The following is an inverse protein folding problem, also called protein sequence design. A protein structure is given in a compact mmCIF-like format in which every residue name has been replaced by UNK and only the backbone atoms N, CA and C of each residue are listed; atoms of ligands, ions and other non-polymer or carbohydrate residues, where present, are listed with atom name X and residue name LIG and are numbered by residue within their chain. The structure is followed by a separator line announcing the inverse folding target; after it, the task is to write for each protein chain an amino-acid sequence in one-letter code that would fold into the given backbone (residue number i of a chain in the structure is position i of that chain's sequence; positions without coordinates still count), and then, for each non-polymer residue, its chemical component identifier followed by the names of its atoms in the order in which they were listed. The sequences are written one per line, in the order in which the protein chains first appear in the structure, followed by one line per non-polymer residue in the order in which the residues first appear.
data_IF_409346092644
#
_entry.id   IF_409346092644
#
_cell.length_a   1.000
_cell.length_b   1.000
_cell.length_c   1.000
_cell.angle_alpha   90.00
_cell.angle_beta   90.00
_cell.angle_gamma   90.00
#
_symmetry.space_group_name_H-M   'P 1'
#
loop_
_entity.id
_entity.type
_entity.pdbx_description
1 polymer ?
#
# COMPACT_ATOMS: atom_id res chain seq x y z
N UNK A 1 1.24 70.74 -2.44
CA UNK A 1 1.29 69.76 -2.72
C UNK A 1 0.62 69.32 -1.63
N UNK A 2 -0.51 69.42 -0.61
CA UNK A 2 -0.32 69.28 0.73
C UNK A 2 -1.16 67.19 0.16
N UNK A 3 -0.07 66.22 0.47
CA UNK A 3 -1.22 65.43 0.95
C UNK A 3 -1.86 65.09 2.40
N UNK A 4 -2.98 64.64 1.85
CA UNK A 4 -3.89 64.44 3.35
C UNK A 4 -3.66 62.75 3.98
N UNK A 5 -2.86 62.55 5.02
CA UNK A 5 -2.62 61.46 5.83
C UNK A 5 -3.89 61.04 6.36
N UNK A 6 -4.68 60.20 5.80
CA UNK A 6 -6.11 59.96 6.47
C UNK A 6 -5.58 58.73 6.85
N UNK A 7 -5.12 58.98 8.32
CA UNK A 7 -4.87 57.88 9.48
C UNK A 7 -6.17 56.97 9.57
N UNK A 8 -6.13 55.63 9.75
CA UNK A 8 -6.55 54.79 10.07
C UNK A 8 -7.51 54.82 11.33
N UNK A 9 -8.79 54.35 11.51
CA UNK A 9 -9.68 54.77 12.39
C UNK A 9 -9.45 53.43 13.39
N UNK A 10 -9.56 53.33 14.54
CA UNK A 10 -9.56 52.39 15.58
C UNK A 10 -10.42 51.19 15.27
N UNK A 11 -11.66 51.37 14.75
CA UNK A 11 -12.87 50.28 14.47
C UNK A 11 -12.12 49.71 13.49
N UNK A 12 -11.46 50.22 12.14
CA UNK A 12 -11.19 49.63 11.05
C UNK A 12 -9.61 49.09 11.23
N UNK A 13 -8.82 49.35 12.50
CA UNK A 13 -7.71 48.53 12.49
C UNK A 13 -8.57 47.20 13.12
N UNK A 14 -9.30 47.29 14.29
CA UNK A 14 -9.99 45.84 14.99
C UNK A 14 -10.70 45.27 13.67
N UNK A 15 -11.83 46.13 12.80
CA UNK A 15 -12.33 45.02 12.11
C UNK A 15 -10.83 44.23 10.72
N UNK A 16 -10.19 45.05 10.34
CA UNK A 16 -8.73 44.58 9.61
C UNK A 16 -8.52 42.92 10.46
N UNK A 17 -7.74 42.98 11.85
CA UNK A 17 -7.43 41.99 12.66
C UNK A 17 -8.58 40.84 12.47
N UNK A 18 -9.56 41.15 12.68
CA UNK A 18 -10.45 40.33 12.55
C UNK A 18 -10.48 39.85 11.19
N UNK A 19 -10.44 40.15 10.10
CA UNK A 19 -10.90 39.46 8.73
C UNK A 19 -9.34 38.74 8.63
N UNK A 20 -7.95 39.60 8.70
CA UNK A 20 -6.95 38.71 8.53
C UNK A 20 -6.92 37.38 10.06
N UNK A 21 -7.28 37.07 10.75
CA UNK A 21 -7.47 36.18 11.58
C UNK A 21 -8.11 35.29 10.99
N UNK A 22 -9.66 35.45 10.14
CA UNK A 22 -10.42 34.44 9.68
C UNK A 22 -9.46 33.83 8.50
N UNK A 23 -9.07 34.79 7.93
CA UNK A 23 -8.20 34.21 6.61
C UNK A 23 -7.03 32.91 7.26
N UNK A 24 -6.51 33.17 8.23
CA UNK A 24 -5.24 32.94 8.46
C UNK A 24 -5.48 31.01 9.09
N UNK A 25 -6.58 31.27 9.97
CA UNK A 25 -7.40 30.08 10.68
C UNK A 25 -7.65 29.32 9.44
N UNK A 26 -8.40 29.95 8.37
CA UNK A 26 -8.84 29.37 7.26
C UNK A 26 -7.36 28.43 6.54
N UNK A 27 -6.36 29.16 6.39
CA UNK A 27 -5.39 28.91 4.96
C UNK A 27 -4.63 28.02 5.94
N UNK A 28 -4.11 27.81 6.98
CA UNK A 28 -3.81 27.09 8.32
C UNK A 28 -4.25 25.56 7.94
N UNK A 29 -5.43 25.59 7.93
CA UNK A 29 -6.43 24.13 7.66
C UNK A 29 -5.97 23.85 6.53
N UNK A 30 -6.22 24.16 5.57
CA UNK A 30 -5.39 24.05 3.83
C UNK A 30 -4.50 24.05 4.44
N UNK A 31 -3.15 23.87 4.30
CA UNK A 31 -1.87 24.02 4.93
C UNK A 31 -2.06 22.44 5.62
N UNK A 32 -2.23 22.46 6.38
CA UNK A 32 -2.52 20.70 7.07
C UNK A 32 -3.25 19.89 6.34
N UNK A 33 -3.97 19.95 5.53
CA UNK A 33 -4.59 19.24 5.01
C UNK A 33 -3.43 19.00 4.09
N UNK A 34 -3.01 19.80 3.11
CA UNK A 34 -2.05 20.10 2.33
C UNK A 34 -0.59 19.11 2.36
N UNK A 35 -0.15 19.48 3.85
CA UNK A 35 0.71 18.26 4.09
C UNK A 35 0.56 17.08 4.32
N UNK A 36 -0.36 16.62 4.99
CA UNK A 36 -0.72 15.21 5.24
C UNK A 36 -1.37 14.14 3.92
N UNK A 37 -1.87 15.29 2.51
CA UNK A 37 -1.98 14.47 1.24
C UNK A 37 -0.72 14.20 0.80
N UNK A 38 0.17 15.36 0.86
CA UNK A 38 1.71 15.13 0.39
C UNK A 38 2.34 13.66 1.09
N UNK A 39 2.61 13.47 2.43
CA UNK A 39 2.98 12.99 2.50
C UNK A 39 2.35 10.70 2.66
N UNK A 40 0.99 11.30 2.58
CA UNK A 40 0.26 9.95 1.75
C UNK A 40 0.66 9.60 0.83
N UNK A 41 0.73 10.44 -0.20
CA UNK A 41 1.33 10.55 -1.67
C UNK A 41 2.37 9.92 -2.14
N UNK A 42 3.54 10.10 -0.69
CA UNK A 42 5.04 9.79 -0.78
C UNK A 42 4.67 8.33 -0.57
N UNK A 43 4.57 8.03 0.55
CA UNK A 43 4.26 6.84 1.04
C UNK A 43 3.43 5.94 0.10
N UNK A 44 2.05 6.01 -0.58
CA UNK A 44 1.40 5.47 -1.46
C UNK A 44 2.16 4.56 -2.26
N UNK A 45 3.53 5.42 -2.82
CA UNK A 45 4.34 4.72 -4.14
C UNK A 45 5.20 3.54 -3.36
N UNK A 46 5.40 3.95 -2.00
CA UNK A 46 6.06 2.98 -1.26
C UNK A 46 5.60 2.00 -0.96
N UNK A 47 4.33 2.04 -0.11
CA UNK A 47 3.52 1.22 -0.21
C UNK A 47 3.34 -0.14 -1.09
N UNK A 48 2.68 0.52 -2.31
CA UNK A 48 2.75 0.21 -3.95
C UNK A 48 3.80 -1.05 -3.58
N UNK A 49 5.26 -0.63 -3.82
CA UNK A 49 6.50 -1.44 -3.84
C UNK A 49 6.39 -2.58 -2.76
N UNK A 50 6.01 -1.97 -1.92
CA UNK A 50 5.99 -3.03 -0.70
C UNK A 50 4.63 -4.43 -0.75
N UNK A 51 3.44 -3.94 -1.32
CA UNK A 51 2.71 -4.92 -1.32
C UNK A 51 3.20 -5.66 -3.30
N UNK A 52 3.95 -5.13 -3.76
CA UNK A 52 4.41 -5.91 -5.28
C UNK A 52 5.71 -7.01 -4.91
N UNK A 53 6.30 -6.21 -4.05
CA UNK A 53 7.49 -7.67 -2.91
C UNK A 53 7.19 -8.39 -2.47
N UNK A 54 6.40 -8.28 -1.81
CA UNK A 54 5.09 -9.30 -0.64
C UNK A 54 4.65 -10.44 -1.82
N UNK A 55 3.96 -9.69 -3.37
CA UNK A 55 3.50 -10.76 -4.00
C UNK A 55 4.54 -11.58 -4.47
N UNK A 56 5.27 -10.83 -4.76
CA UNK A 56 6.77 -11.79 -5.57
C UNK A 56 7.42 -12.74 -4.98
N UNK A 57 7.48 -12.45 -3.60
CA UNK A 57 7.92 -13.00 -2.24
C UNK A 57 7.41 -14.28 -2.02
N UNK A 58 5.57 -14.24 -2.20
CA UNK A 58 4.83 -15.36 -1.83
C UNK A 58 4.59 -16.18 -2.95
N UNK A 59 4.81 -15.71 -4.45
CA UNK A 59 5.06 -16.69 -5.81
C UNK A 59 6.48 -17.31 -5.88
N UNK A 60 7.76 -16.44 -5.16
CA UNK A 60 8.34 -17.28 -4.80
C UNK A 60 8.30 -18.47 -4.15
N UNK A 61 7.97 -18.09 -3.03
CA UNK A 61 8.13 -19.36 -2.19
C UNK A 61 6.77 -20.19 -2.12
N UNK A 62 5.76 -20.07 -3.02
CA UNK A 62 4.88 -20.82 -3.92
C UNK A 62 5.55 -21.79 -4.61
N UNK A 63 6.18 -21.51 -5.29
CA UNK A 63 6.75 -22.16 -6.96
C UNK A 63 8.08 -22.95 -6.11
N UNK A 64 8.24 -23.06 -5.07
CA UNK A 64 9.49 -24.04 -4.32
C UNK A 64 8.82 -24.87 -3.39
N UNK A 65 7.30 -24.70 -3.45
CA UNK A 65 6.09 -25.86 -2.99
C UNK A 65 5.48 -26.66 -3.82
N UNK A 66 6.04 -27.90 -3.21
CA UNK A 66 4.81 -29.05 -3.91
C UNK A 66 3.22 -29.54 -3.97
N UNK A 67 3.24 -29.29 -2.14
CA UNK A 67 2.51 -29.05 -2.03
C UNK A 67 1.42 -28.24 -2.00
N UNK A 68 -0.28 -28.73 -1.96
CA UNK A 68 -1.25 -27.57 -1.66
C UNK A 68 -1.18 -26.29 -1.25
N UNK A 69 -1.42 -24.98 -1.40
CA UNK A 69 -0.63 -23.88 -1.22
C UNK A 69 -1.37 -23.16 -0.07
N UNK A 70 -0.79 -23.40 1.25
CA UNK A 70 -1.08 -22.66 2.51
C UNK A 70 -0.48 -21.52 2.80
N UNK A 71 -1.41 -20.17 2.91
CA UNK A 71 -0.90 -18.44 2.54
C UNK A 71 -0.66 -18.58 4.36
N UNK A 72 -0.66 -18.93 4.80
CA UNK A 72 -0.37 -18.97 6.63
C UNK A 72 1.28 -19.38 6.70
N UNK A 73 1.04 -20.60 5.69
CA UNK A 73 3.15 -20.92 5.83
C UNK A 73 3.52 -20.36 5.10
N UNK A 74 2.98 -19.81 3.71
CA UNK A 74 4.25 -18.82 2.86
C UNK A 74 4.47 -17.68 3.55
N UNK A 75 3.68 -17.21 4.26
CA UNK A 75 4.02 -15.50 4.83
C UNK A 75 5.07 -15.68 6.00
N UNK A 76 4.91 -17.35 6.82
CA UNK A 76 6.42 -17.22 7.44
C UNK A 76 7.64 -18.04 7.50
N UNK A 77 8.50 -17.56 8.06
CA UNK A 77 9.64 -18.33 7.88
C UNK A 77 9.23 -19.82 9.06
N UNK A 78 10.87 -20.36 8.70
CA UNK A 78 10.95 -21.72 9.88
C UNK A 78 11.37 -21.08 10.95
N UNK A 79 10.89 -20.34 11.76
CA UNK A 79 11.09 -20.21 13.04
C UNK A 79 9.03 -19.48 13.34
N UNK A 80 8.25 -19.75 12.53
CA UNK A 80 6.65 -19.08 12.54
C UNK A 80 6.51 -17.67 12.83
N UNK A 81 7.86 -17.14 11.88
CA UNK A 81 7.43 -15.68 12.06
C UNK A 81 7.23 -14.82 10.93
N UNK A 82 6.25 -13.90 11.11
CA UNK A 82 5.49 -13.42 9.58
C UNK A 82 7.18 -12.55 8.90
N UNK A 83 7.65 -12.90 8.60
CA UNK A 83 8.55 -11.54 7.89
C UNK A 83 8.22 -10.58 6.79
N UNK A 84 6.89 -10.73 6.47
CA UNK A 84 5.71 -9.84 5.19
C UNK A 84 5.63 -9.19 6.07
N UNK A 85 4.81 -9.17 7.30
CA UNK A 85 3.72 -8.72 7.57
C UNK A 85 4.22 -7.48 8.30
N UNK A 86 5.39 -7.07 8.53
CA UNK A 86 5.70 -5.60 8.88
C UNK A 86 6.93 -5.14 8.06
N UNK A 87 6.91 -4.26 7.76
CA UNK A 87 7.80 -4.02 7.17
C UNK A 87 8.05 -2.17 7.06
N UNK A 88 9.55 -2.01 7.43
CA UNK A 88 10.01 -0.64 7.70
C UNK A 88 10.99 0.02 6.83
N UNK A 89 10.53 0.81 5.73
CA UNK A 89 11.37 1.87 5.19
C UNK A 89 11.28 3.13 4.97
N UNK A 90 13.12 3.60 5.38
CA UNK A 90 13.16 4.91 5.54
C UNK A 90 12.82 5.42 6.71
N UNK A 91 12.87 4.58 7.65
CA UNK A 91 11.87 4.67 8.83
C UNK A 91 10.31 4.87 9.21
N UNK A 92 9.61 4.61 7.90
CA UNK A 92 8.59 4.41 8.28
C UNK A 92 7.92 2.85 8.17
N UNK A 93 7.05 2.53 9.14
CA UNK A 93 6.26 1.88 9.33
C UNK A 93 5.16 1.44 8.35
N UNK A 94 4.80 0.03 7.89
CA UNK A 94 4.32 -0.37 7.16
C UNK A 94 3.43 -1.44 7.29
N UNK A 95 1.98 -1.86 7.94
CA UNK A 95 1.70 -3.21 8.08
C UNK A 95 0.70 -3.66 7.06
N UNK A 96 1.30 -4.89 6.57
CA UNK A 96 1.02 -6.02 5.18
C UNK A 96 -0.05 -7.04 5.92
N UNK A 97 -1.11 -6.88 5.63
CA UNK A 97 -2.39 -8.23 5.26
C UNK A 97 -2.48 -8.71 4.71
N UNK A 98 -1.88 -9.95 4.63
CA UNK A 98 -2.20 -11.48 3.27
C UNK A 98 -3.39 -12.11 3.56
N UNK A 99 -4.52 -11.67 2.50
CA UNK A 99 -5.52 -12.72 2.64
C UNK A 99 -5.74 -13.60 1.51
N UNK A 100 -6.77 -14.48 1.34
CA UNK A 100 -7.02 -15.36 0.87
C UNK A 100 -8.43 -15.80 0.53
N UNK A 101 -9.24 -15.24 -0.59
CA UNK A 101 -10.78 -14.79 -0.42
C UNK A 101 -11.61 -16.24 -0.40
N UNK A 102 -10.79 -17.26 -0.44
CA UNK A 102 -11.18 -18.57 0.00
C UNK A 102 -12.28 -19.48 -1.04
N UNK A 103 -12.27 -18.64 -2.56
CA UNK A 103 -13.26 -18.99 -3.84
C UNK A 103 -12.50 -19.71 -4.81
N UNK A 104 -11.16 -20.12 -4.52
CA UNK A 104 -10.28 -20.82 -5.18
C UNK A 104 -10.62 -22.36 -6.44
N UNK A 105 -10.57 -22.25 -7.20
CA UNK A 105 -11.01 -23.13 -7.92
C UNK A 105 -10.26 -24.51 -7.92
N UNK A 106 -8.82 -24.55 -7.33
CA UNK A 106 -7.74 -25.49 -7.42
C UNK A 106 -7.06 -25.29 -6.21
N UNK A 107 -6.56 -26.78 -5.95
CA UNK A 107 -5.53 -26.30 -4.17
C UNK A 107 -4.13 -26.15 -4.58
N UNK A 108 -4.06 -25.70 -5.80
CA UNK A 108 -2.53 -25.35 -6.20
C UNK A 108 -2.61 -24.42 -6.85
N UNK A 109 -3.64 -23.05 -6.95
CA UNK A 109 -3.88 -21.58 -6.75
C UNK A 109 -4.60 -21.22 -6.09
N UNK A 110 -4.24 -20.43 -5.73
CA UNK A 110 -4.80 -19.17 -4.83
C UNK A 110 -4.45 -18.06 -5.12
N UNK A 111 -5.93 -17.26 -4.94
CA UNK A 111 -6.02 -15.87 -5.13
C UNK A 111 -5.49 -15.42 -3.40
N UNK A 112 -4.89 -13.97 -3.96
CA UNK A 112 -4.33 -13.33 -2.55
C UNK A 112 -4.73 -11.84 -3.02
N UNK A 113 -5.33 -11.30 -1.51
CA UNK A 113 -5.41 -9.56 -1.35
C UNK A 113 -4.63 -9.51 -0.41
N UNK A 114 -3.54 -8.28 -0.65
CA UNK A 114 -2.25 -7.78 0.23
C UNK A 114 -2.48 -6.53 0.49
N UNK A 115 -2.80 -6.20 1.77
CA UNK A 115 -2.94 -4.78 1.98
C UNK A 115 -2.23 -4.38 2.96
N UNK A 116 -1.87 -2.94 2.33
CA UNK A 116 -0.51 -2.44 3.05
C UNK A 116 -1.24 -1.44 3.69
N UNK A 117 -1.43 -0.80 5.01
CA UNK A 117 -1.12 0.32 5.93
C UNK A 117 -0.18 1.28 6.40
N UNK A 118 -0.46 2.14 6.62
CA UNK A 118 0.63 3.10 7.46
C UNK A 118 -0.12 4.32 8.08
N UNK A 119 0.26 4.72 9.55
CA UNK A 119 -0.08 5.84 9.94
C UNK A 119 -0.22 7.32 8.79
N UNK A 120 0.72 7.24 7.81
CA UNK A 120 0.91 8.60 7.16
C UNK A 120 -0.23 8.17 5.70
N UNK A 121 -0.46 7.09 5.04
CA UNK A 121 -1.68 6.52 4.59
C UNK A 121 -2.62 7.22 4.87
N UNK A 122 -3.43 7.84 3.86
CA UNK A 122 -5.00 8.40 4.42
C UNK A 122 -6.09 7.00 4.00
N UNK A 123 -5.54 6.05 3.16
CA UNK A 123 -6.53 4.78 2.64
C UNK A 123 -5.34 4.04 2.40
N UNK A 124 -5.66 2.79 2.57
CA UNK A 124 -4.99 1.64 2.39
C UNK A 124 -4.53 1.23 1.28
N UNK A 125 -3.49 0.28 1.17
CA UNK A 125 -3.10 0.25 -0.62
C UNK A 125 -3.67 -1.71 -0.31
N UNK A 126 -3.99 -2.01 -1.72
CA UNK A 126 -4.78 -3.42 -1.97
C UNK A 126 -4.58 -3.92 -3.47
N UNK A 127 -3.65 -5.07 -3.16
CA UNK A 127 -3.17 -5.60 -4.73
C UNK A 127 -3.76 -7.25 -4.20
N UNK A 128 -4.09 -7.07 -5.42
CA UNK A 128 -5.07 -8.73 -5.59
C UNK A 128 -3.65 -9.17 -6.49
N UNK A 129 -3.72 -10.55 -6.49
CA UNK A 129 -2.66 -11.10 -7.21
C UNK A 129 -3.60 -12.81 -7.28
N UNK A 130 -2.42 -13.45 -7.50
CA UNK A 130 -2.79 -15.29 -8.24
C UNK A 130 -1.40 -15.58 -7.80
N UNK A 131 -1.45 -16.50 -6.90
CA UNK A 131 -0.07 -17.51 -6.41
C UNK A 131 -0.15 -18.89 -6.81
N UNK A 132 1.15 -19.75 -7.60
CA UNK A 132 0.51 -20.61 -7.77
C UNK A 132 1.64 -21.77 -7.36
N UNK A 133 1.57 -22.72 -7.47
CA UNK A 133 2.86 -23.66 -6.74
C UNK A 133 3.35 -24.78 -8.14
N UNK A 134 4.59 -25.50 -7.43
CA UNK A 134 5.55 -26.02 -8.87
C UNK A 134 4.57 -26.92 -9.50
N UNK A 135 3.71 -27.49 -9.07
CA UNK A 135 3.19 -29.07 -9.64
C UNK A 135 2.10 -28.48 -11.14
N UNK A 136 1.60 -27.33 -11.29
CA UNK A 136 1.15 -26.38 -12.34
C UNK A 136 2.15 -26.00 -13.12
N UNK A 137 3.10 -25.87 -12.98
CA UNK A 137 4.58 -25.62 -13.80
C UNK A 137 5.44 -26.63 -14.63
N UNK A 138 5.14 -27.87 -13.88
CA UNK A 138 5.57 -28.91 -14.63
C UNK A 138 5.42 -28.83 -16.50
N UNK A 139 6.11 -29.18 -17.53
CA UNK A 139 6.54 -29.22 -18.75
C UNK A 139 4.64 -30.21 -18.99
N UNK A 140 4.05 -29.50 -19.90
CA UNK A 140 2.81 -29.85 -20.65
C UNK A 140 3.53 -31.74 -20.84
N UNK A 141 3.13 -32.91 -20.92
CA UNK A 141 3.76 -34.31 -21.18
C UNK A 141 3.78 -33.88 -22.78
N UNK A 142 4.72 -34.41 -23.21
CA UNK A 142 5.60 -34.10 -24.82
C UNK A 142 4.79 -35.64 -25.47
N UNK A 143 4.02 -35.63 -26.75
CA UNK A 143 3.08 -36.10 -27.10
C UNK A 143 4.00 -37.60 -27.29
N UNK A 144 3.94 -38.83 -27.23
CA UNK A 144 4.55 -39.80 -27.52
C UNK A 144 4.65 -39.83 -29.35
N UNK A 145 5.92 -40.03 -29.80
CA UNK A 145 5.73 -39.97 -31.41
C UNK A 145 5.31 -41.28 -31.57
N UNK A 146 4.04 -41.92 -32.25
CA UNK A 146 3.74 -43.25 -32.11
C UNK A 146 4.90 -44.21 -33.21
N UNK A 147 5.26 -44.76 -32.37
CA UNK A 147 6.68 -45.85 -33.41
C UNK A 147 5.49 -46.75 -34.30
N UNK A 148 5.83 -46.31 -35.75
CA UNK A 148 5.55 -46.72 -36.96
C UNK A 148 5.38 -48.50 -37.04
N UNK A 149 4.65 -49.00 -37.35
CA UNK A 149 4.40 -50.60 -37.29
C UNK A 149 5.07 -51.34 -38.24
#
# INVERSE_FOLDING_TARGET
MNRSEQGFTLVEVLVSIVVVSILALSLMNIFSQSLRITSSDLDRTVANQVAQNTLNTLKRRAAETRDPIDIAALQQTPANVCDLCDVTINGRAFDVTILSPGNEPAADLVNVEITVASETLLQPITLKGVVTNATLQDKFPETDVPELP
#
